data_IF_191066542397
#
_entry.id   IF_191066542397
#
_cell.length_a   1.000
_cell.length_b   1.000
_cell.length_c   1.000
_cell.angle_alpha   90.00
_cell.angle_beta   90.00
_cell.angle_gamma   90.00
#
_symmetry.space_group_name_H-M   'P 1'
#
loop_
_entity.id
_entity.type
_entity.pdbx_description
1 polymer ?
#
# COMPACT_ATOMS: atom_id res chain seq x y z
N UNK A 1 -21.05 21.21 -19.11
CA UNK A 1 -20.63 21.01 -17.56
C UNK A 1 -21.47 21.45 -16.76
N UNK A 2 -21.72 21.38 -15.42
CA UNK A 2 -22.38 21.82 -14.35
C UNK A 2 -21.84 22.38 -13.52
N UNK A 3 -22.63 22.64 -12.32
CA UNK A 3 -22.06 23.11 -10.99
C UNK A 3 -20.60 23.64 -10.63
N UNK A 4 -20.24 24.40 -11.88
CA UNK A 4 -18.80 25.20 -12.03
C UNK A 4 -17.61 24.28 -12.30
N UNK A 5 -18.18 22.60 -13.36
CA UNK A 5 -17.35 21.99 -13.37
C UNK A 5 -17.50 20.63 -13.17
N UNK A 6 -17.72 20.60 -11.87
CA UNK A 6 -17.86 19.74 -10.73
C UNK A 6 -19.08 18.16 -11.42
N UNK A 7 -19.70 18.65 -12.36
CA UNK A 7 -19.95 17.30 -12.96
C UNK A 7 -20.38 17.44 -14.11
N UNK A 8 -21.36 16.48 -15.27
CA UNK A 8 -21.53 16.31 -16.44
C UNK A 8 -22.45 16.38 -16.52
N UNK A 9 -23.16 16.20 -17.50
CA UNK A 9 -24.82 16.44 -17.91
C UNK A 9 -24.90 14.98 -18.91
N UNK A 10 -25.16 13.94 -19.04
CA UNK A 10 -25.17 12.95 -20.38
C UNK A 10 -26.49 13.35 -21.02
N UNK A 11 -26.54 14.00 -22.38
CA UNK A 11 -27.86 14.76 -22.39
C UNK A 11 -28.99 13.76 -22.93
N UNK A 12 -28.25 12.39 -23.73
CA UNK A 12 -29.67 11.57 -24.25
C UNK A 12 -29.82 10.83 -22.89
N UNK A 13 -29.39 10.36 -21.92
CA UNK A 13 -29.81 9.12 -20.63
C UNK A 13 -30.30 10.33 -19.76
N UNK A 14 -30.77 11.67 -19.64
CA UNK A 14 -30.64 12.65 -18.79
C UNK A 14 -30.09 12.41 -17.56
N UNK A 15 -28.44 11.93 -17.55
CA UNK A 15 -27.79 11.20 -16.23
C UNK A 15 -26.49 12.50 -15.88
N UNK A 16 -26.66 12.98 -14.61
CA UNK A 16 -25.59 13.74 -14.49
C UNK A 16 -24.12 12.69 -13.83
N UNK A 17 -23.21 12.98 -14.09
CA UNK A 17 -22.11 11.97 -13.98
C UNK A 17 -20.87 13.14 -13.10
N UNK A 18 -20.55 12.64 -12.12
CA UNK A 18 -19.49 13.18 -11.14
C UNK A 18 -18.21 12.81 -11.38
N UNK A 19 -17.02 13.37 -10.72
CA UNK A 19 -15.82 12.55 -10.70
C UNK A 19 -15.53 11.13 -9.73
N UNK A 20 -14.86 10.51 -10.96
CA UNK A 20 -14.61 9.49 -9.42
C UNK A 20 -13.72 9.42 -8.93
N UNK A 21 -13.60 9.09 -7.67
CA UNK A 21 -12.31 8.77 -6.83
C UNK A 21 -12.00 7.43 -5.90
N UNK A 22 -11.41 6.49 -6.47
CA UNK A 22 -11.62 5.43 -5.68
C UNK A 22 -10.14 5.14 -4.72
N UNK A 23 -11.18 4.53 -3.74
CA UNK A 23 -10.77 4.44 -2.30
C UNK A 23 -9.29 2.98 -2.25
N UNK A 24 -8.46 3.35 -2.22
CA UNK A 24 -7.29 2.31 -2.03
C UNK A 24 -6.61 2.24 -0.53
N UNK A 25 -6.64 1.14 0.23
CA UNK A 25 -5.94 0.97 1.00
C UNK A 25 -4.26 0.60 1.03
N UNK A 26 -3.41 0.93 1.80
CA UNK A 26 -1.89 0.69 1.72
C UNK A 26 -1.22 0.63 3.05
N UNK A 27 -0.56 -0.34 3.92
CA UNK A 27 -0.79 -0.58 4.96
C UNK A 27 0.80 -1.69 4.91
N UNK A 28 1.29 -0.85 6.35
CA UNK A 28 2.87 -1.09 6.86
C UNK A 28 2.03 -2.20 7.51
N UNK A 29 2.63 -3.59 7.08
CA UNK A 29 2.54 -4.58 8.34
C UNK A 29 3.87 -4.81 9.07
N UNK A 30 3.67 -4.86 10.43
CA UNK A 30 4.42 -5.54 11.52
C UNK A 30 4.12 -6.60 12.19
N UNK A 31 5.10 -7.47 12.29
CA UNK A 31 5.37 -8.53 13.28
C UNK A 31 5.71 -8.70 14.92
N UNK A 32 5.60 -9.70 15.17
CA UNK A 32 6.20 -9.32 16.54
C UNK A 32 7.63 -9.05 17.34
N UNK A 33 8.21 -8.86 15.61
CA UNK A 33 9.70 -8.54 16.06
C UNK A 33 10.21 -7.58 15.75
N UNK A 34 9.07 -6.58 15.49
CA UNK A 34 9.42 -4.97 14.87
C UNK A 34 9.76 -5.36 12.79
N UNK A 35 9.37 -6.43 12.48
CA UNK A 35 9.88 -6.50 11.26
C UNK A 35 8.29 -5.72 10.32
N UNK A 36 8.77 -5.15 9.23
CA UNK A 36 8.37 -4.41 7.98
C UNK A 36 7.81 -5.70 6.88
N UNK A 37 6.80 -5.99 6.45
CA UNK A 37 6.66 -6.77 5.37
C UNK A 37 6.55 -5.73 4.06
N UNK A 38 7.21 -6.50 3.25
CA UNK A 38 7.33 -5.54 2.01
C UNK A 38 7.37 -6.85 0.64
N UNK A 39 6.61 -6.38 -0.08
CA UNK A 39 6.23 -7.09 -1.37
C UNK A 39 6.50 -6.57 -2.56
N UNK A 40 7.12 -7.28 -3.75
CA UNK A 40 7.14 -7.13 -4.72
C UNK A 40 6.31 -7.81 -6.11
N UNK A 41 6.00 -6.86 -7.13
CA UNK A 41 4.79 -7.41 -8.14
C UNK A 41 6.02 -8.03 -9.24
N UNK A 42 5.09 -9.03 -10.19
CA UNK A 42 5.92 -9.98 -11.11
C UNK A 42 6.33 -9.06 -12.43
N UNK A 43 5.91 -7.64 -12.66
CA UNK A 43 5.94 -7.02 -13.30
C UNK A 43 7.13 -5.87 -13.08
N UNK A 44 7.39 -5.63 -11.79
CA UNK A 44 8.88 -4.50 -11.30
C UNK A 44 9.72 -4.82 -11.61
N UNK A 45 10.88 -4.32 -11.40
CA UNK A 45 12.20 -4.50 -11.46
C UNK A 45 12.75 -5.28 -10.09
N UNK A 46 13.40 -6.42 -10.64
CA UNK A 46 13.47 -7.58 -9.21
C UNK A 46 14.13 -7.15 -7.89
N UNK A 47 14.23 -5.72 -8.01
CA UNK A 47 15.01 -5.12 -6.44
C UNK A 47 14.02 -4.43 -6.44
N UNK A 48 12.84 -3.64 -6.66
CA UNK A 48 11.90 -3.29 -6.48
C UNK A 48 10.99 -3.76 -5.36
N UNK A 49 10.89 -3.01 -3.76
CA UNK A 49 9.95 -3.14 -3.26
C UNK A 49 9.02 -2.61 -2.34
N UNK A 50 7.69 -2.54 -2.06
CA UNK A 50 6.76 -1.77 -1.84
C UNK A 50 6.44 -2.50 -0.74
N UNK A 51 5.85 -1.76 0.07
CA UNK A 51 4.33 -2.37 1.18
C UNK A 51 3.13 -2.49 0.17
N UNK A 52 2.03 -3.29 1.19
CA UNK A 52 1.01 -3.86 -0.14
C UNK A 52 0.00 -2.67 -0.44
N UNK A 53 -0.62 -2.84 -1.19
CA UNK A 53 -2.14 -2.23 -1.04
C UNK A 53 -3.16 -2.39 -1.89
N UNK A 54 -4.37 -2.32 -1.84
CA UNK A 54 -5.44 -3.02 -2.45
C UNK A 54 -6.93 -2.21 -2.45
N UNK A 55 -7.48 -1.91 -3.27
CA UNK A 55 -9.16 -1.09 -3.57
C UNK A 55 -10.08 -1.65 -2.69
N UNK A 56 -10.57 -0.64 -2.31
CA UNK A 56 -11.55 -1.03 -1.12
C UNK A 56 -13.11 -1.44 -2.13
N UNK A 57 -13.64 -2.11 -1.41
CA UNK A 57 -14.88 -2.46 -2.56
C UNK A 57 -16.03 -2.00 -1.92
N UNK A 58 -17.22 -2.38 -2.67
CA UNK A 58 -18.78 -1.77 -2.38
C UNK A 58 -19.11 -2.02 -0.94
N UNK A 59 -19.57 -1.24 -0.22
CA UNK A 59 -20.01 -1.66 0.98
C UNK A 59 -19.23 -1.75 2.13
N UNK A 60 -18.03 -1.86 1.74
CA UNK A 60 -16.86 -1.97 2.59
C UNK A 60 -16.24 -1.21 3.49
N UNK A 61 -15.62 -1.77 5.16
CA UNK A 61 -15.30 -0.31 5.29
C UNK A 61 -13.49 -0.31 5.66
N UNK A 62 -13.05 0.50 5.47
CA UNK A 62 -11.78 0.48 5.39
C UNK A 62 -10.76 -0.37 6.45
N UNK A 63 -11.33 -1.10 7.46
CA UNK A 63 -10.31 -1.08 8.30
C UNK A 63 -11.14 -2.97 7.44
N UNK A 64 -12.19 -3.36 7.19
CA UNK A 64 -12.21 -4.66 6.59
C UNK A 64 -11.26 -4.79 5.09
N UNK A 65 -11.58 -4.09 4.97
CA UNK A 65 -10.79 -3.66 3.28
C UNK A 65 -9.05 -4.00 3.91
N UNK A 66 -8.66 -3.59 4.78
CA UNK A 66 -7.40 -3.77 5.19
C UNK A 66 -7.11 -5.35 5.44
N UNK A 67 -7.98 -5.80 6.23
CA UNK A 67 -8.02 -7.29 6.58
C UNK A 67 -8.07 -7.96 5.34
N UNK A 68 -9.19 -7.86 4.47
CA UNK A 68 -9.48 -8.56 3.45
C UNK A 68 -8.30 -8.66 2.27
N UNK A 69 -7.36 -7.32 2.00
CA UNK A 69 -6.28 -7.56 0.57
C UNK A 69 -5.64 -7.68 1.32
N UNK A 70 -4.53 -7.64 2.86
CA UNK A 70 -3.90 -8.18 3.59
C UNK A 70 -3.70 -10.00 3.64
N UNK A 71 -4.92 -10.39 3.82
CA UNK A 71 -5.07 -11.94 3.46
C UNK A 71 -4.68 -12.44 2.21
N UNK A 72 -5.63 -11.73 1.00
CA UNK A 72 -5.28 -12.46 0.20
C UNK A 72 -4.24 -11.86 -0.67
N UNK A 73 -3.37 -10.74 -0.30
CA UNK A 73 -1.96 -10.64 -1.29
C UNK A 73 -0.62 -11.14 -0.15
N UNK A 74 -1.18 -11.49 1.15
CA UNK A 74 0.42 -12.15 1.72
C UNK A 74 -0.22 -13.39 2.67
N UNK A 75 -1.69 -13.71 2.61
CA UNK A 75 -2.06 -15.07 3.26
C UNK A 75 -2.30 -14.35 4.58
N UNK A 76 -1.37 -13.50 5.50
CA UNK A 76 -1.55 -13.29 6.95
C UNK A 76 -2.92 -12.36 7.61
N UNK A 77 -3.77 -12.90 8.54
CA UNK A 77 -4.75 -12.06 8.89
C UNK A 77 -3.75 -11.17 9.93
N UNK A 78 -4.46 -9.84 9.58
CA UNK A 78 -3.70 -8.56 10.31
C UNK A 78 -4.49 -7.73 11.11
N UNK A 79 -4.54 -7.79 12.37
CA UNK A 79 -5.39 -7.03 13.17
C UNK A 79 -4.67 -5.60 13.93
N UNK A 80 -5.86 -4.48 14.74
CA UNK A 80 -5.75 -3.02 14.78
C UNK A 80 -5.24 -2.20 13.33
N UNK A 81 -6.02 -2.39 12.26
CA UNK A 81 -5.49 -1.27 11.38
C UNK A 81 -5.34 0.37 12.28
N UNK A 82 -4.50 0.86 12.02
CA UNK A 82 -4.70 2.07 12.40
C UNK A 82 -4.15 3.34 11.08
N UNK A 83 -5.19 4.20 10.99
CA UNK A 83 -4.77 5.48 9.80
C UNK A 83 -4.00 6.20 10.68
N UNK A 84 -3.02 6.52 9.23
CA UNK A 84 -2.07 7.57 9.57
C UNK A 84 -1.82 8.44 9.14
N UNK A 85 -2.65 8.49 7.54
CA UNK A 85 -2.24 9.60 6.21
C UNK A 85 -3.09 8.91 4.73
N UNK A 86 -3.35 10.09 4.50
CA UNK A 86 -3.48 9.63 2.93
C UNK A 86 -2.93 10.56 1.62
N UNK A 87 -2.89 10.25 0.80
CA UNK A 87 -2.70 10.59 -0.41
C UNK A 87 -3.50 10.61 -1.93
N UNK A 88 -3.84 11.49 -2.30
CA UNK A 88 -4.22 11.59 -4.00
C UNK A 88 -3.41 10.61 -4.67
N UNK A 89 -3.68 10.31 -5.24
CA UNK A 89 -3.13 9.78 -6.06
C UNK A 89 -3.78 9.59 -7.69
N UNK A 90 -3.79 10.85 -8.73
CA UNK A 90 -4.84 10.96 -9.46
C UNK A 90 -4.21 10.18 -10.86
N UNK A 91 -3.50 9.11 -11.09
CA UNK A 91 -3.01 8.40 -11.85
C UNK A 91 -3.86 6.78 -11.84
N UNK A 92 -4.95 6.43 -11.98
CA UNK A 92 -6.08 7.84 -13.07
C UNK A 92 -6.97 8.62 -11.94
N UNK A 93 -7.12 7.82 -10.55
CA UNK A 93 -8.12 8.75 -9.99
C UNK A 93 -8.08 8.25 -8.37
N UNK A 94 -7.18 7.67 -8.23
CA UNK A 94 -7.04 7.27 -6.34
C UNK A 94 -6.59 7.48 -5.49
N UNK A 95 -6.98 7.37 -4.20
CA UNK A 95 -6.85 8.21 -2.69
C UNK A 95 -6.63 7.15 -2.16
N UNK A 96 -5.13 7.17 -1.45
CA UNK A 96 -4.20 6.23 -1.27
C UNK A 96 -4.91 6.34 0.35
N UNK A 97 -5.07 5.70 1.08
CA UNK A 97 -5.30 5.49 2.44
C UNK A 97 -4.53 4.76 3.46
N UNK A 98 -3.52 5.28 4.19
CA UNK A 98 -2.18 4.80 4.48
C UNK A 98 -2.62 4.51 5.74
N UNK A 99 -2.16 2.77 6.03
CA UNK A 99 -2.27 2.41 7.77
C UNK A 99 -1.11 1.57 8.13
N UNK A 100 -1.40 1.32 9.40
CA UNK A 100 -0.57 0.46 9.80
C UNK A 100 -1.33 -0.37 10.40
N UNK A 101 -0.95 -2.03 10.39
CA UNK A 101 -1.29 -3.09 10.88
C UNK A 101 -0.37 -3.98 11.57
N UNK A 102 -0.50 -5.34 12.75
CA UNK A 102 0.01 -5.78 13.32
C UNK A 102 -0.28 -7.16 12.48
N UNK A 103 0.07 -8.16 12.18
CA UNK A 103 0.26 -9.54 12.33
C UNK A 103 -0.69 -9.76 13.48
N UNK A 104 -1.91 -10.96 12.98
CA UNK A 104 -2.95 -11.50 13.98
C UNK A 104 -1.90 -12.79 14.79
N UNK A 105 -2.15 -12.67 16.34
CA UNK A 105 -1.43 -13.79 16.96
C UNK A 105 -1.98 -15.24 16.64
N UNK A 106 -3.03 -15.31 16.27
CA UNK A 106 -3.25 -16.64 15.38
C UNK A 106 -2.79 -17.15 14.14
N UNK A 107 -1.46 -15.73 13.28
CA UNK A 107 -1.14 -16.46 12.55
C UNK A 107 0.87 -16.20 13.20
N UNK A 108 1.22 -17.26 12.53
CA UNK A 108 2.64 -17.23 12.55
C UNK A 108 3.11 -16.04 11.16
N UNK A 109 3.93 -15.16 11.65
CA UNK A 109 4.99 -14.34 10.64
C UNK A 109 5.24 -14.88 9.61
N UNK A 110 5.52 -16.33 9.62
CA UNK A 110 6.67 -17.21 8.90
C UNK A 110 5.56 -17.74 7.56
N UNK A 111 4.13 -17.54 8.10
CA UNK A 111 3.22 -18.45 7.00
C UNK A 111 2.80 -17.21 5.82
N UNK A 112 3.73 -16.00 5.34
CA UNK A 112 3.47 -15.64 4.10
C UNK A 112 3.57 -16.38 2.62
N UNK A 113 2.58 -16.12 1.81
CA UNK A 113 2.45 -16.67 0.83
C UNK A 113 2.27 -15.43 0.22
N UNK A 114 3.14 -15.10 -0.99
CA UNK A 114 1.97 -14.11 -2.22
C UNK A 114 1.08 -15.11 -2.90
N UNK A 115 0.28 -14.10 -3.33
CA UNK A 115 -0.94 -14.88 -4.38
C UNK A 115 -0.11 -15.22 -5.27
N UNK A 116 0.75 -14.94 -6.08
CA UNK A 116 1.44 -15.40 -7.41
C UNK A 116 0.65 -14.57 -8.36
N UNK A 117 -0.01 -13.72 -8.25
CA UNK A 117 -1.04 -12.82 -9.22
C UNK A 117 -0.50 -11.35 -9.42
N UNK A 118 -0.55 -10.66 -7.98
CA UNK A 118 -0.04 -8.99 -8.02
C UNK A 118 1.02 -9.10 -7.48
N UNK A 119 0.87 -9.64 -6.01
CA UNK A 119 2.31 -10.20 -5.57
C UNK A 119 3.36 -11.17 -6.13
N UNK A 120 4.39 -11.02 -6.37
CA UNK A 120 5.39 -12.08 -7.03
C UNK A 120 6.19 -12.60 -5.61
N UNK A 121 6.60 -12.10 -4.32
CA UNK A 121 7.83 -11.99 -3.46
C UNK A 121 7.87 -11.32 -2.34
N UNK A 122 7.44 -11.93 -1.39
CA UNK A 122 7.19 -11.48 -0.03
C UNK A 122 8.55 -11.45 1.20
N UNK A 123 9.07 -10.41 1.93
CA UNK A 123 9.76 -11.14 2.90
C UNK A 123 9.72 -9.95 3.81
N UNK A 124 10.23 -10.26 5.09
CA UNK A 124 10.25 -9.67 6.17
C UNK A 124 11.40 -8.71 6.64
N UNK A 125 11.69 -7.35 6.43
CA UNK A 125 13.03 -6.78 6.38
C UNK A 125 12.85 -6.20 8.42
N UNK A 126 14.35 -6.38 9.07
CA UNK A 126 14.46 -5.41 10.01
C UNK A 126 14.89 -4.25 9.91
N UNK A 127 15.03 -3.10 10.64
CA UNK A 127 15.51 -2.08 10.65
C UNK A 127 16.58 -1.90 9.98
N UNK A 128 17.67 -2.45 10.58
CA UNK A 128 18.82 -2.95 10.51
C UNK A 128 18.83 -3.77 8.77
N UNK A 129 18.31 -4.38 8.53
CA UNK A 129 18.41 -4.78 7.23
C UNK A 129 17.93 -4.29 5.94
N UNK A 130 17.01 -3.18 6.37
CA UNK A 130 16.31 -2.07 5.80
C UNK A 130 17.54 -0.79 4.99
N UNK A 131 18.11 -0.98 6.25
CA UNK A 131 19.12 0.15 6.25
C UNK A 131 20.35 -0.21 5.76
N UNK A 132 20.44 -0.94 5.87
CA UNK A 132 22.18 -1.62 4.93
C UNK A 132 21.64 -2.43 3.59
N UNK A 133 20.55 -2.57 3.27
CA UNK A 133 20.25 -2.76 1.95
C UNK A 133 19.52 -1.31 1.07
N UNK A 134 18.86 -0.67 1.60
CA UNK A 134 18.59 0.49 1.02
C UNK A 134 19.00 1.08 -0.27
N UNK A 135 20.71 1.29 -0.07
CA UNK A 135 21.27 1.24 -1.33
C UNK A 135 21.05 0.35 -3.06
N UNK A 136 20.44 -0.51 -2.18
CA UNK A 136 20.56 -1.79 -3.36
C UNK A 136 19.23 -2.58 -3.78
N UNK A 137 18.26 -1.73 -2.85
CA UNK A 137 16.79 -2.02 -3.63
C UNK A 137 16.36 -0.87 -3.91
N UNK A 138 15.45 -0.65 -4.57
CA UNK A 138 14.32 0.07 -5.49
C UNK A 138 13.27 0.25 -3.96
N UNK A 139 12.82 1.60 -3.57
CA UNK A 139 11.93 1.73 -2.72
C UNK A 139 10.82 2.11 -3.39
N UNK A 140 9.79 2.78 -2.61
CA UNK A 140 8.23 3.61 -3.45
C UNK A 140 9.83 5.11 -3.49
N UNK A 141 9.03 5.91 -4.48
CA UNK A 141 9.48 7.69 -4.43
C UNK A 141 9.31 8.64 -3.21
N UNK A 142 10.27 8.98 -3.07
CA UNK A 142 10.10 10.27 -1.89
C UNK A 142 8.70 10.77 -1.68
N UNK A 143 7.85 11.12 -2.76
CA UNK A 143 6.67 11.68 -2.71
C UNK A 143 5.79 11.12 -2.32
N UNK A 144 5.84 9.35 -2.30
CA UNK A 144 4.46 8.65 -2.21
C UNK A 144 4.40 8.26 -0.77
N UNK A 145 2.76 7.90 -0.54
CA UNK A 145 2.92 7.83 1.08
C UNK A 145 3.62 6.49 0.89
N UNK A 146 3.56 5.29 0.03
CA UNK A 146 4.19 4.27 0.77
C UNK A 146 5.45 4.21 1.15
N UNK A 147 6.60 5.37 0.60
CA UNK A 147 7.80 5.54 1.40
C UNK A 147 7.18 6.29 2.61
N UNK A 148 6.71 7.50 2.96
CA UNK A 148 6.70 7.67 3.99
C UNK A 148 5.98 7.05 4.81
N UNK A 149 5.35 5.84 5.09
CA UNK A 149 4.62 4.70 5.87
C UNK A 149 6.29 4.14 5.98
N UNK A 150 7.00 3.41 5.33
CA UNK A 150 8.35 3.07 5.28
C UNK A 150 9.19 3.57 6.48
N UNK A 151 9.43 4.89 5.99
CA UNK A 151 10.32 5.94 6.64
C UNK A 151 9.20 6.16 8.08
N UNK A 152 8.04 6.41 8.04
CA UNK A 152 7.65 6.68 9.76
C UNK A 152 7.83 5.23 10.76
N UNK A 153 7.71 3.91 9.91
CA UNK A 153 7.67 3.00 10.44
C UNK A 153 9.43 3.02 11.25
N UNK A 154 10.41 2.79 10.35
CA UNK A 154 12.15 2.92 10.73
C UNK A 154 12.22 3.80 10.85
N UNK A 155 11.45 5.06 11.35
CA UNK A 155 11.76 6.08 12.61
C UNK A 155 12.71 7.19 11.98
N UNK A 156 13.25 6.95 10.51
CA UNK A 156 13.58 8.12 10.04
C UNK A 156 13.92 8.12 8.44
N UNK A 157 14.50 8.80 7.81
CA UNK A 157 14.57 9.30 6.28
C UNK A 157 15.32 8.02 5.75
N UNK A 158 15.10 7.26 4.80
CA UNK A 158 16.73 6.83 4.08
C UNK A 158 16.69 6.80 2.48
N UNK A 159 17.80 6.67 2.11
CA UNK A 159 18.67 6.86 0.50
C UNK A 159 18.48 5.37 0.10
N UNK A 160 17.85 5.01 -1.08
CA UNK A 160 17.08 3.71 -1.59
C UNK A 160 17.93 3.98 -3.16
N UNK A 161 18.13 3.22 -3.84
CA UNK A 161 18.73 3.19 -5.12
C UNK A 161 18.13 3.62 -6.05
N UNK A 162 16.77 4.46 -5.29
CA UNK A 162 15.47 4.88 -6.48
C UNK A 162 16.21 5.91 -6.65
N UNK A 163 16.77 7.02 -5.66
CA UNK A 163 17.50 8.23 -5.57
C UNK A 163 19.08 8.17 -5.90
N UNK A 164 19.45 7.31 -5.97
CA UNK A 164 20.62 7.09 -6.58
C UNK A 164 20.93 6.85 -7.84
N UNK A 165 19.76 6.66 -8.49
CA UNK A 165 19.67 6.06 -10.55
C UNK A 165 18.58 6.94 -11.05
N UNK A 166 18.56 8.23 -10.31
CA UNK A 166 17.29 9.30 -10.75
C UNK A 166 18.16 10.13 -11.35
#
# INVERSE_FOLDING_TARGET
MQQGGWSRLCVSEDRQLFPRTDAAVIVAITDDQDRLLLGTQGSWDQNRWSILAGFVEAAESLEAAVIREMKEESGLLVTNPVYLASQSWPYPYSLMLGFQASVDPSNSPEDIRPDGVEIAKLRWFSREELKAEAKDILLPSKISIARSLIEHWLGEEVISATELNG
#
